data_IF_993167886945
#
_entry.id   IF_993167886945
#
_cell.length_a   1.000
_cell.length_b   1.000
_cell.length_c   1.000
_cell.angle_alpha   90.00
_cell.angle_beta   90.00
_cell.angle_gamma   90.00
#
_symmetry.space_group_name_H-M   'P 1'
#
loop_
_entity.id
_entity.type
_entity.pdbx_description
1 polymer ?
#
# COMPACT_ATOMS: atom_id res chain seq x y z
N UNK A 1 71.31 12.25 26.86
CA UNK A 1 71.70 12.95 24.97
C UNK A 1 70.54 11.83 23.42
N UNK A 2 70.25 12.56 22.87
CA UNK A 2 69.03 12.42 21.94
C UNK A 2 68.76 11.36 20.76
N UNK A 3 68.18 11.47 19.75
CA UNK A 3 67.26 12.65 19.20
C UNK A 3 65.66 12.09 18.58
N UNK A 4 64.72 12.27 18.38
CA UNK A 4 64.02 13.20 17.68
C UNK A 4 62.87 13.13 17.29
N UNK A 5 61.70 13.42 16.74
CA UNK A 5 60.73 13.56 16.18
C UNK A 5 61.04 13.85 14.88
N UNK A 6 60.14 13.67 13.91
CA UNK A 6 58.66 14.70 13.74
C UNK A 6 57.87 14.03 13.00
N UNK A 7 55.68 14.97 13.33
CA UNK A 7 54.75 14.23 12.30
C UNK A 7 55.16 14.04 11.23
N UNK A 8 54.20 13.77 10.38
CA UNK A 8 53.41 14.14 9.01
C UNK A 8 52.18 12.97 9.17
N UNK A 9 50.79 14.13 8.46
CA UNK A 9 49.61 13.31 8.38
C UNK A 9 49.90 12.90 6.69
N UNK A 10 49.63 12.44 5.93
CA UNK A 10 48.69 12.17 4.77
C UNK A 10 47.96 10.95 4.24
N UNK A 11 46.54 11.28 4.12
CA UNK A 11 45.78 10.96 3.20
C UNK A 11 45.90 9.45 2.70
N UNK A 12 44.64 9.02 3.09
CA UNK A 12 43.71 8.26 2.13
C UNK A 12 43.80 7.53 0.71
N UNK A 13 44.50 6.37 0.16
CA UNK A 13 44.08 5.75 -1.09
C UNK A 13 43.84 4.32 -1.14
N UNK A 14 42.25 4.36 -1.39
CA UNK A 14 42.67 2.56 -1.59
C UNK A 14 42.03 2.76 -3.11
N UNK A 15 43.01 2.04 -4.06
CA UNK A 15 42.89 1.59 -5.07
C UNK A 15 42.48 0.57 -5.68
N UNK A 16 41.39 0.39 -6.40
CA UNK A 16 41.20 -0.37 -8.05
C UNK A 16 39.87 -1.10 -7.90
N UNK A 17 38.76 -0.86 -7.91
CA UNK A 17 37.84 -1.81 -8.61
C UNK A 17 38.32 -2.57 -9.76
N UNK A 18 39.24 -3.50 -10.17
CA UNK A 18 39.51 -4.19 -11.43
C UNK A 18 38.66 -5.37 -11.59
N UNK A 19 37.43 -4.84 -12.85
CA UNK A 19 36.66 -6.01 -13.51
C UNK A 19 37.25 -6.89 -14.25
N UNK A 20 36.66 -8.01 -13.24
CA UNK A 20 37.03 -9.53 -13.75
C UNK A 20 36.05 -9.70 -14.59
N UNK A 21 35.87 -9.45 -15.68
CA UNK A 21 35.17 -10.71 -16.56
C UNK A 21 35.73 -11.63 -16.61
N UNK A 22 35.26 -13.05 -16.36
CA UNK A 22 35.66 -14.56 -15.89
C UNK A 22 35.87 -14.55 -18.11
N UNK A 23 36.98 -15.32 -18.37
CA UNK A 23 37.10 -15.58 -19.55
C UNK A 23 36.80 -17.32 -20.30
N UNK A 24 35.49 -17.60 -19.02
CA UNK A 24 35.13 -18.88 -19.54
C UNK A 24 33.84 -18.53 -19.61
N UNK A 25 33.01 -19.20 -20.56
CA UNK A 25 31.85 -19.29 -21.10
C UNK A 25 30.84 -19.84 -20.03
N UNK A 26 31.30 -20.77 -19.43
CA UNK A 26 30.33 -21.64 -18.03
C UNK A 26 30.59 -20.71 -17.05
N UNK A 27 31.61 -19.87 -16.82
CA UNK A 27 31.43 -19.52 -15.89
C UNK A 27 30.97 -17.59 -15.71
N UNK A 28 31.07 -17.33 -17.12
CA UNK A 28 29.83 -16.10 -17.13
C UNK A 28 28.21 -16.83 -17.39
N UNK A 29 27.96 -17.68 -17.94
CA UNK A 29 26.42 -18.42 -17.68
C UNK A 29 26.02 -18.98 -16.12
N UNK A 30 27.50 -19.07 -15.25
CA UNK A 30 26.79 -19.37 -13.79
C UNK A 30 26.88 -17.88 -13.08
N UNK A 31 27.79 -16.86 -13.45
CA UNK A 31 27.45 -15.47 -13.31
C UNK A 31 26.03 -14.97 -13.37
N UNK A 32 25.77 -15.10 -14.18
CA UNK A 32 24.19 -14.58 -15.38
C UNK A 32 23.19 -15.49 -14.49
N UNK A 33 23.30 -16.92 -14.21
CA UNK A 33 22.22 -17.40 -13.59
C UNK A 33 22.44 -17.26 -11.85
N UNK A 34 23.17 -17.02 -11.20
CA UNK A 34 23.91 -16.92 -9.80
C UNK A 34 22.73 -15.71 -9.77
N UNK A 35 23.22 -14.46 -10.69
CA UNK A 35 22.07 -13.17 -10.06
C UNK A 35 21.20 -13.37 -10.59
N UNK A 36 20.55 -13.84 -11.51
CA UNK A 36 19.43 -13.94 -11.80
C UNK A 36 18.75 -14.80 -11.05
N UNK A 37 18.86 -15.55 -10.31
CA UNK A 37 18.45 -16.00 -8.75
C UNK A 37 18.35 -15.30 -7.60
N UNK A 38 19.33 -14.12 -7.57
CA UNK A 38 19.26 -13.28 -6.36
C UNK A 38 18.24 -12.73 -6.53
N UNK A 39 17.55 -11.99 -7.64
CA UNK A 39 16.67 -11.51 -7.86
C UNK A 39 15.54 -11.83 -7.88
N UNK A 40 15.26 -13.23 -7.15
CA UNK A 40 14.08 -13.72 -7.04
C UNK A 40 13.91 -13.93 -5.35
N UNK A 41 14.94 -13.89 -4.64
CA UNK A 41 14.86 -14.08 -3.21
C UNK A 41 14.34 -12.90 -2.32
N UNK A 42 13.39 -12.31 -2.74
CA UNK A 42 12.65 -11.10 -1.91
C UNK A 42 11.15 -10.62 -2.28
N UNK A 43 10.88 -11.17 -3.45
CA UNK A 43 9.28 -11.21 -3.49
C UNK A 43 8.34 -12.24 -2.56
N UNK A 44 7.70 -11.25 -1.57
CA UNK A 44 6.22 -11.72 -0.77
C UNK A 44 5.68 -12.58 -1.48
N UNK A 45 4.83 -13.57 -0.94
CA UNK A 45 3.80 -14.36 -1.52
C UNK A 45 2.48 -13.93 -2.13
N UNK A 46 1.92 -14.03 -3.42
CA UNK A 46 0.48 -13.33 -3.63
C UNK A 46 -0.22 -13.60 -2.99
N UNK A 47 -0.52 -14.53 -1.79
CA UNK A 47 -1.86 -14.85 -1.12
C UNK A 47 -1.63 -14.20 0.03
N UNK A 48 -0.17 -13.30 0.49
CA UNK A 48 -0.12 -12.51 1.60
C UNK A 48 -0.84 -11.01 0.95
N UNK A 49 0.03 -10.52 -0.23
CA UNK A 49 -0.57 -9.39 -0.62
C UNK A 49 -2.16 -9.28 -0.63
N UNK A 50 -2.33 -10.19 -1.45
CA UNK A 50 -3.66 -10.10 -1.77
C UNK A 50 -4.82 -10.08 -0.36
N UNK A 51 -4.62 -11.19 0.66
CA UNK A 51 -4.92 -10.80 2.12
C UNK A 51 -4.89 -9.18 2.28
N UNK A 52 -3.73 -8.75 2.88
CA UNK A 52 -3.50 -7.83 2.92
C UNK A 52 -4.69 -6.75 2.15
N UNK A 53 -5.02 -7.23 1.00
CA UNK A 53 -5.69 -5.99 0.01
C UNK A 53 -7.08 -5.97 0.49
N UNK A 54 -7.63 -7.80 0.94
CA UNK A 54 -8.88 -7.90 1.39
C UNK A 54 -9.51 -7.02 2.75
N UNK A 55 -8.12 -7.30 3.66
CA UNK A 55 -8.04 -6.18 4.71
C UNK A 55 -8.30 -4.77 4.50
N UNK A 56 -7.55 -3.69 3.92
CA UNK A 56 -7.81 -2.55 3.19
C UNK A 56 -9.20 -2.32 2.95
N UNK A 57 -9.46 -3.05 2.12
CA UNK A 57 -10.86 -3.22 1.33
C UNK A 57 -11.77 -3.11 2.21
N UNK A 58 -12.18 -4.31 2.90
CA UNK A 58 -13.19 -4.33 4.23
C UNK A 58 -13.14 -3.02 5.29
N UNK A 59 -11.83 -2.84 5.56
CA UNK A 59 -11.47 -1.50 6.35
C UNK A 59 -12.31 -0.38 5.52
N UNK A 60 -11.86 0.08 4.51
CA UNK A 60 -12.57 1.06 3.36
C UNK A 60 -14.26 1.08 3.41
N UNK A 61 -14.60 -0.37 3.55
CA UNK A 61 -16.23 -0.63 3.32
C UNK A 61 -16.62 -0.10 4.74
N UNK A 62 -16.34 -0.53 5.71
CA UNK A 62 -16.79 -0.03 6.94
C UNK A 62 -16.84 0.98 7.17
N UNK A 63 -15.39 1.70 6.82
CA UNK A 63 -14.83 3.26 7.07
C UNK A 63 -16.16 4.66 6.24
N UNK A 64 -16.56 3.73 5.40
CA UNK A 64 -17.16 5.01 4.13
C UNK A 64 -18.83 4.46 4.62
N UNK A 65 -19.04 3.69 4.95
CA UNK A 65 -20.83 3.01 5.88
C UNK A 65 -21.07 3.73 7.11
N UNK A 66 -19.84 4.24 7.92
CA UNK A 66 -20.05 4.68 9.14
C UNK A 66 -19.77 6.48 8.52
N UNK A 67 -18.83 6.85 7.59
CA UNK A 67 -18.87 7.90 6.97
C UNK A 67 -19.85 8.71 6.33
N UNK A 68 -21.19 7.47 5.88
CA UNK A 68 -22.74 7.94 5.27
C UNK A 68 -23.71 7.96 6.37
N UNK A 69 -23.17 7.41 7.41
CA UNK A 69 -24.05 7.65 8.78
C UNK A 69 -24.27 8.72 9.56
N UNK A 70 -22.90 9.84 9.73
CA UNK A 70 -22.92 10.59 10.52
C UNK A 70 -22.86 12.28 9.52
N UNK A 71 -22.67 12.07 8.19
CA UNK A 71 -22.23 13.29 7.34
C UNK A 71 -23.64 13.91 6.91
N UNK A 72 -24.26 14.94 7.23
CA UNK A 72 -25.73 15.71 7.10
C UNK A 72 -25.92 15.68 5.33
N UNK A 73 -25.29 16.14 5.06
CA UNK A 73 -24.68 16.25 3.19
C UNK A 73 -25.60 14.98 2.57
N UNK A 74 -26.92 14.85 2.19
CA UNK A 74 -27.23 13.61 1.17
C UNK A 74 -26.68 13.59 0.11
N UNK A 75 -25.64 14.32 -0.40
CA UNK A 75 -24.82 13.99 -1.23
C UNK A 75 -23.91 13.23 -1.17
N UNK A 76 -23.13 13.74 0.26
CA UNK A 76 -21.88 12.66 0.64
C UNK A 76 -22.37 11.11 1.12
N UNK A 77 -23.04 11.16 1.61
CA UNK A 77 -24.06 10.09 2.13
C UNK A 77 -24.45 9.23 0.97
N UNK A 78 -24.96 9.51 0.23
CA UNK A 78 -24.74 9.31 -1.30
C UNK A 78 -23.62 8.64 -1.63
N UNK A 79 -22.72 9.20 -1.83
CA UNK A 79 -21.15 8.82 -2.72
C UNK A 79 -20.94 8.37 -1.47
N UNK A 80 -20.71 8.33 0.38
CA UNK A 80 -20.17 7.72 0.74
C UNK A 80 -20.53 5.80 0.41
N UNK A 81 -21.96 5.83 0.51
CA UNK A 81 -22.90 4.82 0.40
C UNK A 81 -22.38 3.83 -1.06
N UNK A 82 -22.24 4.55 -2.04
CA UNK A 82 -21.56 3.92 -3.20
C UNK A 82 -20.26 3.56 -2.81
N UNK A 83 -19.00 4.36 -2.48
CA UNK A 83 -17.68 3.44 -2.18
C UNK A 83 -17.84 2.63 -0.74
N UNK A 84 -18.49 2.00 0.02
CA UNK A 84 -18.52 1.65 0.81
C UNK A 84 -19.35 -0.36 -0.06
N UNK A 85 -20.12 0.24 -1.24
CA UNK A 85 -20.38 -1.07 -1.61
C UNK A 85 -18.96 -1.46 -2.81
N UNK A 86 -18.83 -0.26 -3.23
CA UNK A 86 -17.36 -0.49 -4.19
C UNK A 86 -16.07 -1.13 -3.58
N UNK A 87 -15.84 -1.08 -1.99
CA UNK A 87 -14.81 -1.62 -1.78
C UNK A 87 -15.52 -2.99 -0.83
N UNK A 88 -16.84 -3.37 -0.65
CA UNK A 88 -16.93 -4.87 -0.60
C UNK A 88 -17.20 -5.22 -1.66
N UNK A 89 -17.38 -5.12 -2.59
CA UNK A 89 -17.42 -5.80 -4.33
C UNK A 89 -15.58 -5.88 -4.70
N UNK A 90 -14.90 -5.05 -3.79
CA UNK A 90 -13.06 -5.35 -4.40
C UNK A 90 -12.67 -5.93 -2.96
N UNK A 91 -13.15 -6.66 -2.05
CA UNK A 91 -12.91 -7.58 -0.98
C UNK A 91 -13.16 -8.66 -1.54
N UNK A 92 -14.61 -8.73 -2.28
CA UNK A 92 -15.32 -10.44 -3.13
C UNK A 92 -14.31 -10.86 -4.00
N UNK A 93 -13.68 -9.86 -5.21
CA UNK A 93 -13.01 -9.72 -6.14
C UNK A 93 -11.52 -10.13 -5.56
N UNK A 94 -10.92 -10.01 -4.61
CA UNK A 94 -9.70 -10.45 -4.14
C UNK A 94 -9.48 -11.78 -3.03
N UNK A 95 -11.04 -12.09 -2.26
CA UNK A 95 -11.20 -13.03 -2.12
C UNK A 95 -10.87 -14.48 -2.97
N UNK A 96 -11.64 -14.26 -4.24
CA UNK A 96 -11.81 -15.23 -5.05
C UNK A 96 -10.23 -15.56 -5.73
N UNK A 97 -9.35 -14.62 -6.02
CA UNK A 97 -8.36 -14.96 -6.43
C UNK A 97 -7.17 -15.48 -5.12
N UNK A 98 -7.35 -15.16 -4.38
CA UNK A 98 -6.65 -16.13 -2.96
C UNK A 98 -7.38 -17.31 -3.00
N UNK A 99 -8.67 -17.75 -3.11
CA UNK A 99 -9.01 -19.28 -2.81
C UNK A 99 -8.58 -19.60 -4.31
N UNK A 100 -8.47 -19.27 -5.20
CA UNK A 100 -7.31 -19.50 -6.39
C UNK A 100 -5.99 -20.19 -6.30
N UNK A 101 -5.56 -19.46 -5.30
CA UNK A 101 -3.93 -19.75 -4.66
C UNK A 101 -3.71 -21.14 -4.13
N UNK A 102 -5.38 -21.26 -3.72
CA UNK A 102 -5.09 -22.66 -2.57
C UNK A 102 -5.00 -22.99 -1.05
N UNK A 103 -5.19 -21.31 -0.94
CA UNK A 103 -4.46 -20.44 0.30
C UNK A 103 -6.20 -20.45 0.75
N UNK A 104 -6.34 -20.15 2.09
CA UNK A 104 -7.51 -20.03 2.89
C UNK A 104 -7.79 -18.50 2.56
N UNK A 105 -8.40 -17.63 2.36
CA UNK A 105 -8.33 -16.23 2.44
C UNK A 105 -8.40 -15.59 3.63
N UNK A 106 -7.74 -14.84 4.32
CA UNK A 106 -8.19 -14.20 5.97
C UNK A 106 -9.40 -13.39 5.37
N UNK A 107 -10.33 -13.80 6.30
CA UNK A 107 -11.87 -13.77 6.59
C UNK A 107 -11.97 -12.52 7.57
N UNK A 108 -12.01 -11.20 7.44
CA UNK A 108 -11.71 -10.10 8.46
C UNK A 108 -11.28 -9.24 8.34
N UNK A 109 -11.57 -7.62 9.01
CA UNK A 109 -11.02 -6.98 9.10
C UNK A 109 -9.14 -7.30 9.53
N UNK A 110 -8.22 -6.50 9.65
CA UNK A 110 -6.89 -7.47 10.21
C UNK A 110 -7.07 -7.26 11.63
N UNK A 111 -6.08 -7.67 12.75
CA UNK A 111 -5.88 -7.36 14.12
C UNK A 111 -5.64 -6.35 14.09
N UNK A 112 -6.63 -5.79 15.00
CA UNK A 112 -6.81 -4.39 15.46
C UNK A 112 -6.97 -3.30 14.27
N UNK A 113 -8.59 -3.24 14.02
CA UNK A 113 -9.31 -1.28 15.16
C UNK A 113 -8.49 -0.40 14.83
N UNK A 114 -8.08 -0.21 13.74
CA UNK A 114 -7.48 1.07 13.14
C UNK A 114 -8.90 1.91 12.81
N UNK A 115 -9.79 1.69 12.13
CA UNK A 115 -11.13 2.32 11.87
C UNK A 115 -11.96 2.20 13.40
N UNK A 116 -11.48 1.34 13.81
CA UNK A 116 -12.59 1.09 15.06
C UNK A 116 -12.19 2.43 16.14
N UNK A 117 -10.68 2.58 16.23
CA UNK A 117 -10.51 3.68 17.05
C UNK A 117 -10.22 4.68 16.73
N UNK A 118 -9.99 4.92 15.04
CA UNK A 118 -10.34 6.60 14.83
C UNK A 118 -12.47 6.72 14.57
N UNK A 119 -12.38 6.04 13.95
CA UNK A 119 -14.11 5.96 13.96
C UNK A 119 -14.51 6.55 15.59
N UNK A 120 -14.29 5.62 16.73
CA UNK A 120 -14.91 5.84 18.02
C UNK A 120 -14.02 7.31 18.51
N UNK A 121 -13.00 7.82 17.83
CA UNK A 121 -12.50 9.21 18.23
C UNK A 121 -13.87 10.19 17.49
N UNK A 122 -13.98 9.74 15.94
CA UNK A 122 -14.99 10.94 15.40
C UNK A 122 -15.95 10.94 16.20
N UNK A 123 -16.47 9.97 16.16
CA UNK A 123 -17.67 9.71 17.43
C UNK A 123 -17.56 10.60 18.74
N UNK A 124 -17.03 10.74 19.41
CA UNK A 124 -16.62 11.16 20.68
C UNK A 124 -16.19 12.88 20.21
N UNK A 125 -15.71 13.30 19.19
CA UNK A 125 -15.61 14.96 19.35
C UNK A 125 -16.55 15.62 18.18
N UNK A 126 -17.46 14.68 18.54
CA UNK A 126 -18.93 15.59 18.17
C UNK A 126 -19.45 17.09 18.62
N UNK A 127 -18.65 17.76 17.78
CA UNK A 127 -18.71 19.49 17.99
C UNK A 127 -18.09 19.89 16.80
N UNK A 128 -19.26 20.03 15.91
CA UNK A 128 -19.56 21.00 15.19
C UNK A 128 -18.56 20.57 13.82
N UNK A 129 -18.30 20.07 13.21
CA UNK A 129 -18.35 20.02 11.69
C UNK A 129 -17.93 18.80 11.07
N UNK A 130 -19.23 17.83 11.14
CA UNK A 130 -18.91 16.22 10.91
C UNK A 130 -18.80 15.80 9.48
N UNK A 131 -19.08 16.87 8.33
CA UNK A 131 -19.05 16.60 6.72
C UNK A 131 -17.77 16.91 6.73
N UNK A 132 -16.80 17.56 7.15
CA UNK A 132 -14.99 17.46 6.86
C UNK A 132 -14.23 17.09 7.56
N UNK A 133 -15.05 17.08 8.84
CA UNK A 133 -13.95 15.66 9.38
C UNK A 133 -14.27 14.00 8.83
N UNK A 134 -15.55 14.05 8.13
CA UNK A 134 -15.85 12.80 7.23
C UNK A 134 -14.94 12.59 6.22
N UNK A 135 -15.24 13.50 5.54
CA UNK A 135 -14.14 13.59 4.39
C UNK A 135 -12.77 13.58 4.26
N UNK A 136 -12.25 14.07 4.96
CA UNK A 136 -10.57 13.98 5.95
C UNK A 136 -9.84 12.81 6.44
N UNK A 137 -11.00 12.00 7.25
CA UNK A 137 -10.68 10.26 7.24
C UNK A 137 -10.60 9.86 6.21
N UNK A 138 -11.81 9.86 5.41
CA UNK A 138 -11.70 8.92 4.01
C UNK A 138 -10.78 9.08 3.24
N UNK A 139 -10.57 10.42 3.05
CA UNK A 139 -9.35 10.56 1.95
C UNK A 139 -7.75 10.27 2.85
N UNK A 140 -7.59 10.20 4.13
CA UNK A 140 -6.36 9.82 4.72
C UNK A 140 -6.49 8.17 4.65
N UNK A 141 -7.71 7.49 4.47
CA UNK A 141 -8.05 5.83 4.32
C UNK A 141 -7.32 5.78 3.10
N UNK A 142 -8.31 6.46 1.85
CA UNK A 142 -7.80 5.65 0.56
C UNK A 142 -6.57 6.63 0.22
N UNK A 143 -5.62 7.24 0.57
CA UNK A 143 -4.21 7.45 0.12
C UNK A 143 -3.36 6.61 1.29
N UNK A 144 -3.66 5.66 2.01
CA UNK A 144 -3.42 4.16 2.76
C UNK A 144 -3.66 3.34 1.69
N UNK A 145 -4.64 3.11 1.31
CA UNK A 145 -4.95 1.97 0.73
C UNK A 145 -4.34 2.23 -1.16
N UNK A 146 -4.41 3.43 -1.52
CA UNK A 146 -3.42 3.75 -2.74
C UNK A 146 -2.01 3.18 -2.29
N UNK A 147 -1.24 3.42 -1.43
CA UNK A 147 0.05 3.06 -1.07
C UNK A 147 0.05 1.39 -0.49
N UNK A 148 -0.97 1.04 -0.28
CA UNK A 148 -1.21 -0.73 0.14
C UNK A 148 -1.57 -1.54 -1.55
N UNK A 149 -2.06 -1.11 -2.67
CA UNK A 149 -1.94 -1.30 -3.38
C UNK A 149 -0.77 -1.11 -4.59
N UNK A 150 -0.22 -0.10 -4.47
CA UNK A 150 1.34 0.27 -4.95
C UNK A 150 2.17 -0.65 -4.06
N UNK A 151 2.17 -1.36 -3.14
CA UNK A 151 3.20 -1.81 -2.11
C UNK A 151 2.67 -3.31 -2.72
N UNK A 152 1.80 -3.77 -2.85
CA UNK A 152 1.40 -5.18 -3.64
C UNK A 152 2.06 -5.69 -4.94
N UNK A 153 1.68 -4.61 -5.65
CA UNK A 153 2.09 -4.49 -7.23
C UNK A 153 3.30 -4.73 -7.01
N UNK A 154 4.39 -4.08 -6.24
CA UNK A 154 5.91 -3.98 -6.52
C UNK A 154 6.33 -5.23 -5.79
N UNK A 155 6.10 -5.24 -4.52
CA UNK A 155 6.85 -6.08 -3.81
C UNK A 155 6.06 -7.75 -3.56
N UNK A 156 5.10 -8.21 -4.42
CA UNK A 156 4.63 -9.34 -4.28
C UNK A 156 4.53 -10.26 -5.41
N UNK A 157 5.04 -11.45 -5.93
CA UNK A 157 4.73 -12.51 -6.99
C UNK A 157 3.68 -12.94 -7.73
N UNK A 158 3.42 -11.63 -8.38
CA UNK A 158 1.29 -11.17 -8.72
C UNK A 158 1.23 -12.14 -9.94
N UNK A 159 0.64 -12.83 -10.68
CA UNK A 159 0.13 -13.46 -11.97
C UNK A 159 -0.56 -12.03 -12.67
N UNK A 160 -0.37 -12.20 -13.84
CA UNK A 160 -0.89 -11.31 -14.86
C UNK A 160 -2.38 -10.98 -14.81
N UNK A 161 -3.54 -11.94 -14.68
CA UNK A 161 -4.86 -11.55 -14.00
C UNK A 161 -4.69 -10.76 -12.28
N UNK A 162 -3.93 -11.33 -11.80
CA UNK A 162 -4.19 -10.59 -10.26
C UNK A 162 -3.41 -9.46 -10.08
N UNK A 163 -2.37 -8.88 -11.37
CA UNK A 163 -1.98 -7.37 -11.31
C UNK A 163 -3.43 -6.54 -12.27
N UNK A 164 -4.03 -7.55 -13.22
CA UNK A 164 -5.02 -6.81 -13.87
C UNK A 164 -6.13 -6.07 -12.69
N UNK A 165 -6.53 -7.46 -11.85
CA UNK A 165 -7.60 -6.89 -11.03
C UNK A 165 -7.01 -5.56 -9.93
N UNK A 166 -5.77 -5.74 -9.36
CA UNK A 166 -5.58 -4.88 -8.68
C UNK A 166 -4.96 -3.51 -8.99
N UNK A 167 -4.50 -3.34 -10.76
CA UNK A 167 -4.43 -2.13 -11.38
C UNK A 167 -5.61 -1.14 -11.47
N UNK A 168 -7.13 -2.26 -11.62
CA UNK A 168 -8.17 -1.61 -11.46
C UNK A 168 -8.95 -1.52 -10.40
N UNK A 169 -8.19 -1.73 -9.53
CA UNK A 169 -9.04 -1.75 -8.12
C UNK A 169 -8.26 0.02 -7.97
N UNK A 170 -6.42 0.12 -8.18
CA UNK A 170 -5.76 0.99 -7.24
C UNK A 170 -6.48 2.27 -8.30
N UNK A 171 -6.58 2.04 -9.42
CA UNK A 171 -7.29 3.32 -10.59
C UNK A 171 -8.46 3.59 -9.79
N UNK A 172 -9.70 3.25 -9.53
CA UNK A 172 -10.92 3.16 -9.09
C UNK A 172 -10.99 3.89 -7.72
N UNK A 173 -9.88 3.58 -6.85
CA UNK A 173 -9.27 4.21 -5.22
C UNK A 173 -8.85 5.48 -5.82
N UNK A 174 -7.90 5.84 -6.25
CA UNK A 174 -7.00 7.11 -6.73
C UNK A 174 -8.01 8.16 -7.58
N UNK A 175 -9.49 7.31 -8.38
CA UNK A 175 -10.18 8.39 -8.55
C UNK A 175 -11.33 8.85 -8.00
N UNK A 176 -11.46 7.87 -6.84
CA UNK A 176 -12.00 8.28 -5.70
C UNK A 176 -11.32 9.30 -4.50
N UNK A 177 -10.23 9.16 -4.50
CA UNK A 177 -9.37 9.94 -3.49
C UNK A 177 -9.44 11.66 -4.10
N UNK A 178 -9.13 11.79 -5.93
CA UNK A 178 -9.57 13.14 -6.09
C UNK A 178 -10.65 13.63 -6.04
N UNK A 179 -11.92 12.50 -6.25
CA UNK A 179 -13.48 13.00 -6.00
C UNK A 179 -13.56 13.67 -4.48
N UNK A 180 -13.07 13.05 -3.60
CA UNK A 180 -13.08 13.11 -1.90
C UNK A 180 -12.11 14.58 -2.02
N UNK A 181 -11.73 15.07 -2.47
CA UNK A 181 -10.28 16.04 -2.30
C UNK A 181 -11.26 17.59 -3.04
N UNK A 182 -11.65 16.52 -4.00
CA UNK A 182 -12.46 17.99 -4.21
C UNK A 182 -13.95 18.45 -3.61
N UNK A 183 -14.78 17.70 -3.23
CA UNK A 183 -15.49 17.50 -2.22
C UNK A 183 -15.37 18.46 -1.44
N UNK A 184 -14.05 18.18 -0.39
CA UNK A 184 -13.58 19.06 0.46
C UNK A 184 -12.93 20.51 0.20
N UNK A 185 -12.58 20.78 -1.09
CA UNK A 185 -12.30 22.14 -1.20
C UNK A 185 -13.38 22.53 -1.49
N UNK A 186 -14.40 22.38 -2.50
CA UNK A 186 -15.67 23.16 -2.63
C UNK A 186 -16.92 23.36 -1.92
N UNK A 187 -16.51 22.94 -0.20
CA UNK A 187 -17.10 23.52 0.51
C UNK A 187 -16.99 24.72 1.00
N UNK A 188 -15.45 25.00 0.69
CA UNK A 188 -14.77 26.11 1.38
C UNK A 188 -14.87 27.87 0.51
N UNK A 189 -16.24 27.50 -0.39
CA UNK A 189 -15.98 28.67 -1.40
C UNK A 189 -17.57 29.18 -1.47
#
# INVERSE_FOLDING_TARGET
MPQKRPLFLLSYVAPNQKSCIPKNHLAACLYVYQNNIIMDTTLKSAAEGLNHLIIIANDGKEGYAQAADIVARPMLKAMFSRLATERAEFATQLTVLVLATGTQPESGTGPLGALHRVWVEIKSSLVADDDDAALKECIRGDETAVAAYETVLKEHALTAEQQNIINQQLRLTSDALFSLRQELHGNNV
#
